data_IF_474810150360
#
_entry.id   IF_474810150360
#
_cell.length_a   1.000
_cell.length_b   1.000
_cell.length_c   1.000
_cell.angle_alpha   90.00
_cell.angle_beta   90.00
_cell.angle_gamma   90.00
#
_symmetry.space_group_name_H-M   'P 1'
#
loop_
_entity.id
_entity.type
_entity.pdbx_description
1 polymer ?
#
# COMPACT_ATOMS: atom_id res chain seq x y z
N UNK A 1 -0.04 6.72 -49.76
CA UNK A 1 0.12 5.13 -50.07
C UNK A 1 -0.31 4.27 -48.82
N UNK A 2 -1.70 4.00 -49.04
CA UNK A 2 -2.27 2.52 -48.12
C UNK A 2 -1.59 1.68 -47.93
N UNK A 3 -1.51 1.11 -46.94
CA UNK A 3 -1.86 -0.18 -46.62
C UNK A 3 -3.07 -1.10 -45.86
N UNK A 4 -3.84 -1.67 -46.44
CA UNK A 4 -4.81 -2.28 -45.93
C UNK A 4 -4.24 -3.78 -45.39
N UNK A 5 -4.43 -3.62 -44.33
CA UNK A 5 -4.51 -5.26 -43.77
C UNK A 5 -5.96 -6.30 -43.66
N UNK A 6 -5.44 -6.83 -44.78
CA UNK A 6 -6.71 -7.79 -44.26
C UNK A 6 -6.33 -8.82 -42.75
N UNK A 7 -7.60 -9.33 -42.13
CA UNK A 7 -7.65 -10.49 -41.36
C UNK A 7 -8.29 -11.65 -41.77
N UNK A 8 -7.64 -12.43 -41.98
CA UNK A 8 -8.57 -13.58 -42.57
C UNK A 8 -9.27 -14.16 -41.29
N UNK A 9 -10.59 -14.65 -41.23
CA UNK A 9 -11.63 -15.83 -40.79
C UNK A 9 -10.98 -16.93 -41.22
N UNK A 10 -10.57 -17.70 -39.69
CA UNK A 10 -10.56 -18.92 -39.67
C UNK A 10 -11.27 -19.18 -38.22
N UNK A 11 -11.97 -19.80 -38.23
CA UNK A 11 -12.76 -21.27 -38.81
C UNK A 11 -12.11 -22.50 -37.53
N UNK A 12 -13.08 -22.68 -36.78
CA UNK A 12 -13.48 -24.06 -36.35
C UNK A 12 -13.31 -24.49 -35.03
N UNK A 13 -14.43 -24.79 -34.71
CA UNK A 13 -14.36 -26.23 -33.30
C UNK A 13 -13.90 -26.50 -32.36
N UNK A 14 -14.78 -26.33 -30.66
CA UNK A 14 -14.03 -27.82 -30.19
C UNK A 14 -15.61 -28.22 -29.37
N UNK A 15 -15.95 -28.98 -29.24
CA UNK A 15 -16.59 -29.24 -28.77
C UNK A 15 -17.75 -29.26 -27.76
N UNK A 16 -18.79 -29.47 -27.57
CA UNK A 16 -19.77 -29.62 -26.71
C UNK A 16 -18.86 -31.16 -25.68
N UNK A 17 -18.80 -30.68 -25.00
CA UNK A 17 -18.98 -31.67 -23.67
C UNK A 17 -20.13 -31.27 -22.52
N UNK A 18 -20.97 -32.05 -23.32
CA UNK A 18 -21.94 -32.77 -21.93
C UNK A 18 -21.22 -33.67 -21.17
N UNK A 19 -20.97 -34.10 -19.86
CA UNK A 19 -20.91 -34.54 -19.46
C UNK A 19 -20.29 -34.08 -18.31
N UNK A 20 -20.72 -34.20 -16.98
CA UNK A 20 -20.51 -34.33 -15.39
C UNK A 20 -21.30 -34.96 -14.53
N UNK A 21 -21.62 -36.08 -13.66
CA UNK A 21 -23.19 -36.68 -13.28
C UNK A 21 -23.70 -36.55 -12.16
N UNK A 22 -24.50 -35.92 -11.96
CA UNK A 22 -25.38 -36.39 -10.19
C UNK A 22 -24.35 -36.68 -9.35
N UNK A 23 -23.49 -36.04 -8.81
CA UNK A 23 -22.85 -36.76 -7.35
C UNK A 23 -24.05 -37.16 -6.49
N UNK A 24 -24.35 -38.31 -5.74
CA UNK A 24 -24.98 -39.02 -5.03
C UNK A 24 -24.70 -38.65 -3.94
N UNK A 25 -25.17 -37.79 -2.51
CA UNK A 25 -24.65 -37.49 -1.64
C UNK A 25 -24.74 -38.40 -0.29
N UNK A 26 -22.97 -38.99 -0.24
CA UNK A 26 -22.09 -39.79 0.36
C UNK A 26 -22.49 -39.45 1.55
N UNK A 27 -23.02 -39.84 2.75
CA UNK A 27 -22.91 -39.36 3.90
C UNK A 27 -21.68 -40.41 4.30
N UNK A 28 -20.77 -39.54 5.35
CA UNK A 28 -20.30 -40.29 5.94
C UNK A 28 -20.31 -39.88 7.54
N UNK A 29 -21.05 -40.20 7.80
CA UNK A 29 -20.93 -40.72 9.59
C UNK A 29 -19.81 -41.13 9.96
N UNK A 30 -19.13 -40.54 10.79
CA UNK A 30 -17.72 -40.79 11.49
C UNK A 30 -17.86 -40.40 12.81
N UNK A 31 -17.18 -41.24 13.94
CA UNK A 31 -17.78 -40.64 15.24
C UNK A 31 -16.92 -39.75 15.74
N UNK A 32 -18.27 -39.06 16.64
CA UNK A 32 -17.17 -38.06 17.38
C UNK A 32 -16.36 -38.66 18.60
N UNK A 33 -15.03 -37.94 18.25
CA UNK A 33 -13.97 -39.17 18.85
C UNK A 33 -13.83 -37.23 19.23
N UNK A 34 -14.21 -37.19 20.80
CA UNK A 34 -13.64 -36.28 21.66
C UNK A 34 -12.73 -35.80 21.92
N UNK A 35 -11.46 -35.24 21.19
CA UNK A 35 -10.03 -34.74 21.75
C UNK A 35 -10.13 -33.54 22.55
N UNK A 36 -10.05 -33.76 23.58
CA UNK A 36 -9.95 -33.16 24.74
C UNK A 36 -7.87 -32.44 24.45
N UNK A 37 -7.71 -31.75 23.61
CA UNK A 37 -6.36 -31.34 23.17
C UNK A 37 -6.15 -30.11 23.89
N UNK A 38 -5.52 -30.46 25.06
CA UNK A 38 -4.43 -29.41 25.82
C UNK A 38 -4.51 -27.91 25.00
N UNK A 39 -5.65 -27.00 26.21
CA UNK A 39 -5.32 -25.30 25.83
C UNK A 39 -4.03 -24.59 26.00
N UNK A 40 -3.05 -25.45 26.79
CA UNK A 40 -1.92 -24.81 27.52
C UNK A 40 -0.78 -24.26 26.63
N UNK A 41 -0.57 -25.36 25.54
CA UNK A 41 0.40 -24.99 24.56
C UNK A 41 -0.20 -23.80 23.40
N UNK A 42 -1.13 -23.28 23.28
CA UNK A 42 -1.29 -22.35 22.23
C UNK A 42 -0.91 -20.62 22.96
N UNK A 43 -0.69 -20.70 23.63
CA UNK A 43 -0.55 -19.48 24.13
C UNK A 43 0.69 -18.28 23.92
N UNK A 44 2.04 -19.68 23.80
CA UNK A 44 3.16 -18.81 23.32
C UNK A 44 3.43 -18.78 22.49
N UNK A 45 2.74 -19.42 21.32
CA UNK A 45 2.61 -19.47 19.97
C UNK A 45 1.84 -17.77 19.47
N UNK A 46 1.07 -17.00 19.72
CA UNK A 46 0.49 -16.43 19.97
C UNK A 46 1.36 -14.54 19.85
N UNK A 47 2.10 -14.89 21.20
CA UNK A 47 3.18 -13.63 21.58
C UNK A 47 4.20 -13.59 20.50
N UNK A 48 4.83 -14.47 19.90
CA UNK A 48 5.67 -14.37 18.61
C UNK A 48 4.84 -14.22 17.49
N UNK A 49 4.02 -14.62 17.09
CA UNK A 49 2.98 -14.23 15.77
C UNK A 49 3.04 -12.77 16.15
N UNK A 50 2.19 -12.19 17.24
CA UNK A 50 2.23 -10.67 17.47
C UNK A 50 3.61 -9.93 17.66
N UNK A 51 4.08 -10.11 17.48
CA UNK A 51 5.69 -9.74 17.38
C UNK A 51 6.12 -9.63 16.23
N UNK A 52 6.29 -10.60 15.35
CA UNK A 52 6.30 -10.54 13.96
C UNK A 52 5.54 -9.38 12.70
N UNK A 53 3.96 -10.04 13.61
CA UNK A 53 3.47 -8.76 12.90
C UNK A 53 3.08 -7.51 12.55
N UNK A 54 4.37 -6.70 14.17
CA UNK A 54 4.58 -5.27 14.58
C UNK A 54 5.48 -5.01 13.65
N UNK A 55 7.31 -5.74 14.01
CA UNK A 55 8.01 -6.01 12.78
C UNK A 55 7.69 -5.64 11.24
N UNK A 56 6.80 -6.18 10.76
CA UNK A 56 6.51 -5.92 9.42
C UNK A 56 5.69 -5.01 8.95
N UNK A 57 4.78 -4.24 10.26
CA UNK A 57 4.50 -3.17 9.92
C UNK A 57 4.80 -1.99 10.12
N UNK A 58 6.09 -1.99 10.89
CA UNK A 58 6.88 -0.41 11.27
C UNK A 58 8.15 -0.71 9.95
N UNK A 59 8.38 -1.87 9.42
CA UNK A 59 9.10 -1.41 7.96
C UNK A 59 8.21 -1.07 7.02
N UNK A 60 7.13 -1.27 6.79
CA UNK A 60 6.65 -1.05 5.90
C UNK A 60 5.94 0.27 5.89
N UNK A 61 5.82 0.53 7.44
CA UNK A 61 5.36 2.69 7.39
C UNK A 61 6.56 3.23 6.95
N UNK A 62 8.35 1.90 7.80
CA UNK A 62 9.14 3.07 7.39
C UNK A 62 9.96 3.52 5.94
N UNK A 63 9.28 2.34 5.15
CA UNK A 63 8.98 2.30 3.58
C UNK A 63 8.23 4.09 2.95
N UNK A 64 7.31 4.10 3.16
CA UNK A 64 6.24 4.74 2.99
C UNK A 64 6.78 5.96 3.19
N UNK A 65 7.04 6.29 4.01
CA UNK A 65 7.76 7.73 4.80
C UNK A 65 8.75 8.13 3.54
N UNK A 66 9.58 7.30 2.99
CA UNK A 66 10.95 7.55 1.81
C UNK A 66 10.49 8.68 0.84
N UNK A 67 11.00 9.67 0.54
CA UNK A 67 10.70 10.67 -0.43
C UNK A 67 11.49 9.85 -1.98
N UNK A 68 10.07 10.44 -3.11
CA UNK A 68 9.92 9.39 -3.65
C UNK A 68 10.13 10.98 -5.00
N UNK A 69 10.92 10.59 -6.23
CA UNK A 69 10.61 11.53 -7.41
C UNK A 69 10.28 10.07 -8.26
N UNK A 70 8.79 11.22 -8.97
CA UNK A 70 8.43 10.32 -10.28
C UNK A 70 7.78 10.91 -10.78
N UNK A 71 7.57 10.67 -12.75
CA UNK A 71 7.11 11.33 -13.41
C UNK A 71 6.56 10.33 -14.72
N UNK A 72 5.60 10.39 -14.62
CA UNK A 72 4.56 9.32 -15.40
C UNK A 72 3.87 10.13 -16.35
N UNK A 73 3.66 9.79 -17.56
CA UNK A 73 2.74 10.53 -18.43
C UNK A 73 2.31 9.07 -18.87
N UNK A 74 1.05 8.89 -18.71
CA UNK A 74 -0.28 7.87 -19.72
C UNK A 74 0.30 6.43 -19.66
N UNK A 75 0.95 6.36 -18.47
CA UNK A 75 1.49 5.26 -18.39
C UNK A 75 0.92 4.10 -17.74
N UNK A 76 0.61 2.73 -17.78
CA UNK A 76 -0.22 1.70 -17.13
C UNK A 76 -0.21 1.38 -15.66
N UNK A 77 -0.94 1.38 -14.96
CA UNK A 77 -1.07 0.87 -13.20
C UNK A 77 -0.09 0.09 -13.29
N UNK A 78 -0.01 -1.38 -13.86
CA UNK A 78 0.80 -2.14 -13.78
C UNK A 78 2.15 -1.77 -13.66
N UNK A 79 2.80 -0.91 -14.77
CA UNK A 79 3.98 -0.75 -15.18
C UNK A 79 4.36 0.06 -14.18
N UNK A 80 3.42 1.40 -13.70
CA UNK A 80 3.66 2.18 -12.60
C UNK A 80 4.01 1.37 -10.89
N UNK A 81 3.22 0.40 -10.74
CA UNK A 81 3.30 -0.23 -9.36
C UNK A 81 4.88 -1.09 -9.69
N UNK A 82 4.88 -1.68 -10.85
CA UNK A 82 6.47 -2.36 -11.01
C UNK A 82 7.47 -1.25 -10.76
N UNK A 83 7.06 -0.53 -11.40
CA UNK A 83 8.59 0.75 -11.73
C UNK A 83 8.78 0.97 -9.99
N UNK A 84 8.11 1.11 -9.05
CA UNK A 84 7.73 1.18 -7.22
C UNK A 84 8.13 0.33 -6.84
N UNK A 85 7.56 -0.75 -6.98
CA UNK A 85 8.03 -2.01 -6.79
C UNK A 85 10.25 -2.10 -6.56
N UNK A 86 10.16 -2.00 -7.67
CA UNK A 86 11.48 -1.98 -7.98
C UNK A 86 12.40 -0.49 -7.77
N UNK A 87 11.86 0.40 -8.04
CA UNK A 87 12.74 1.73 -7.41
C UNK A 87 12.70 1.40 -5.47
N UNK A 88 12.13 1.36 -5.08
CA UNK A 88 12.12 1.35 -3.38
C UNK A 88 12.71 -0.05 -2.88
N UNK A 89 12.83 -0.82 -3.61
CA UNK A 89 13.07 -2.69 -3.09
C UNK A 89 12.14 -3.22 -2.27
N UNK A 90 10.48 -2.77 -2.76
CA UNK A 90 9.57 -2.85 -1.53
C UNK A 90 8.74 -4.04 -2.18
N UNK A 91 7.91 -5.07 -1.44
CA UNK A 91 6.97 -5.52 -2.30
C UNK A 91 5.52 -4.87 -2.13
N UNK A 92 5.28 -4.24 -3.47
CA UNK A 92 4.13 -3.72 -4.06
C UNK A 92 3.84 -4.75 -5.18
N UNK A 93 2.26 -5.37 -4.60
CA UNK A 93 2.01 -5.89 -5.82
C UNK A 93 -0.04 -5.47 -5.50
N UNK A 94 0.00 -5.32 -6.79
CA UNK A 94 -1.69 -5.22 -7.42
C UNK A 94 -2.38 -6.85 -7.17
N UNK A 95 -3.06 -6.64 -6.45
CA UNK A 95 -4.76 -7.21 -6.18
C UNK A 95 -5.25 -7.90 -7.35
N UNK A 96 -4.82 -8.47 -8.57
CA UNK A 96 -5.74 -9.02 -9.58
C UNK A 96 -6.99 -9.36 -9.51
N UNK A 97 -7.33 -10.38 -8.73
CA UNK A 97 -8.53 -10.91 -8.18
C UNK A 97 -9.41 -10.01 -7.91
N UNK A 98 -9.22 -8.33 -6.99
CA UNK A 98 -10.28 -7.66 -7.19
C UNK A 98 -9.88 -6.21 -8.00
N UNK A 99 -9.10 -5.90 -8.92
CA UNK A 99 -9.20 -5.44 -10.06
C UNK A 99 -9.81 -6.36 -11.54
N UNK A 100 -10.55 -5.09 -12.23
CA UNK A 100 -10.61 -5.94 -13.78
C UNK A 100 -9.60 -5.84 -14.42
N UNK A 101 -9.20 -6.23 -15.51
CA UNK A 101 -8.53 -6.61 -16.73
C UNK A 101 -8.79 -4.89 -16.68
N UNK A 102 -9.41 -4.18 -17.58
CA UNK A 102 -9.71 -2.84 -17.34
C UNK A 102 -8.90 -2.01 -16.99
N UNK A 103 -9.28 -2.31 -15.54
CA UNK A 103 -8.60 -0.66 -14.33
C UNK A 103 -6.78 -0.83 -14.61
N UNK A 104 -7.03 -2.33 -14.81
CA UNK A 104 -5.13 -2.58 -14.89
C UNK A 104 -4.81 -1.62 -15.99
N UNK A 105 -4.92 -1.08 -16.87
CA UNK A 105 -5.08 -0.57 -18.09
C UNK A 105 -5.30 0.40 -17.65
N UNK A 106 -5.32 1.43 -17.06
CA UNK A 106 -5.98 2.62 -17.20
C UNK A 106 -4.82 3.17 -17.22
N UNK A 107 -4.14 4.17 -17.85
CA UNK A 107 -3.29 5.18 -18.18
C UNK A 107 -3.30 6.45 -16.84
N UNK A 108 -2.28 6.69 -16.08
CA UNK A 108 -2.02 7.44 -15.16
C UNK A 108 -0.73 8.50 -15.29
N UNK A 109 -1.26 9.82 -15.52
CA UNK A 109 -0.41 10.92 -15.47
C UNK A 109 -0.52 11.67 -14.03
N UNK A 110 0.99 11.30 -14.05
CA UNK A 110 1.46 12.08 -12.39
C UNK A 110 3.01 12.18 -12.33
N UNK A 111 3.23 13.81 -11.79
CA UNK A 111 4.48 14.44 -11.16
C UNK A 111 4.34 14.54 -9.83
N UNK A 112 5.83 14.09 -9.59
CA UNK A 112 5.79 14.15 -7.76
C UNK A 112 7.14 14.02 -7.86
N UNK A 113 8.26 15.34 -6.56
CA UNK A 113 9.16 15.59 -6.45
C UNK A 113 9.31 16.01 -4.74
N UNK A 114 10.28 14.99 -4.41
CA UNK A 114 10.64 14.72 -2.76
C UNK A 114 9.37 14.84 -2.15
N UNK A 115 8.31 14.05 -2.88
CA UNK A 115 7.18 13.50 -1.43
C UNK A 115 6.98 12.05 -1.15
N UNK A 116 6.71 11.82 -0.10
CA UNK A 116 6.83 10.27 0.74
C UNK A 116 5.58 9.53 -0.18
N UNK A 117 6.08 8.34 -0.29
CA UNK A 117 5.57 7.66 -0.97
C UNK A 117 4.11 7.14 -0.52
N UNK A 118 4.01 7.02 0.34
CA UNK A 118 2.46 7.50 0.98
C UNK A 118 1.64 8.70 0.22
N UNK A 119 1.97 9.45 -0.21
CA UNK A 119 1.21 10.69 -0.81
C UNK A 119 1.15 10.63 -2.40
N UNK A 120 2.26 9.76 -2.84
CA UNK A 120 2.83 9.34 -4.28
C UNK A 120 1.53 8.63 -4.43
N UNK A 121 1.49 6.89 -3.47
CA UNK A 121 0.28 5.93 -3.38
C UNK A 121 -1.27 6.83 -3.78
N UNK A 122 -1.12 7.39 -2.85
CA UNK A 122 -2.54 8.69 -2.44
C UNK A 122 -3.03 9.54 -3.93
N UNK A 123 -2.11 9.43 -4.49
CA UNK A 123 -2.21 10.50 -5.70
C UNK A 123 -3.37 9.68 -6.93
N UNK A 124 -2.10 8.37 -7.22
CA UNK A 124 -2.40 7.42 -7.86
C UNK A 124 -3.38 6.49 -8.10
N UNK A 125 -3.97 6.75 -6.46
CA UNK A 125 -5.34 6.48 -6.04
C UNK A 125 -6.39 7.32 -5.78
N UNK A 126 -6.17 8.74 -6.95
CA UNK A 126 -7.20 9.38 -6.97
C UNK A 126 -8.03 8.84 -8.43
N UNK A 127 -7.48 7.94 -9.26
CA UNK A 127 -8.57 7.26 -9.65
C UNK A 127 -9.34 6.70 -9.07
N UNK A 128 -10.80 6.90 -10.04
CA UNK A 128 -11.96 6.25 -9.30
C UNK A 128 -11.84 4.66 -8.78
N UNK A 129 -12.13 3.98 -7.63
CA UNK A 129 -12.51 2.81 -6.63
C UNK A 129 -10.95 2.48 -6.31
N UNK A 130 -10.16 3.07 -6.12
CA UNK A 130 -8.87 2.16 -5.88
C UNK A 130 -8.13 2.42 -4.13
N UNK A 131 -7.53 0.98 -3.56
CA UNK A 131 -7.39 1.44 -2.48
C UNK A 131 -5.86 1.28 -2.18
N UNK A 132 -5.06 1.22 -1.49
CA UNK A 132 -3.54 0.26 -1.03
C UNK A 132 -4.14 -0.14 0.47
N UNK A 133 -3.47 -1.10 1.14
CA UNK A 133 -3.53 -1.43 2.15
C UNK A 133 -1.96 -2.52 2.38
N UNK A 134 -1.76 -2.67 3.67
CA UNK A 134 -0.66 -3.20 4.49
C UNK A 134 -1.31 -4.28 4.96
N UNK A 135 -1.02 -5.45 3.62
CA UNK A 135 -1.18 -7.29 4.33
C UNK A 135 0.33 -7.48 4.43
N UNK A 136 0.47 -7.90 6.25
CA UNK A 136 2.06 -8.89 6.14
C UNK A 136 3.55 -8.77 6.14
N UNK A 137 3.19 -7.16 5.55
CA UNK A 137 4.07 -6.16 5.39
C UNK A 137 4.88 -5.89 3.79
N UNK A 138 3.46 -6.66 2.81
CA UNK A 138 3.16 -5.83 1.43
C UNK A 138 2.53 -5.11 1.68
N UNK A 139 2.64 -4.26 -0.03
CA UNK A 139 1.77 -3.19 0.08
C UNK A 139 0.94 -3.77 -1.35
N UNK A 140 -0.54 -3.79 -0.77
CA UNK A 140 -1.50 -4.37 -1.62
C UNK A 140 -2.53 -3.39 -2.35
N UNK A 141 -2.53 -3.44 -3.41
CA UNK A 141 -3.11 -2.40 -4.35
C UNK A 141 -4.39 -2.74 -4.58
N UNK A 142 -5.69 -2.77 -4.30
CA UNK A 142 -7.03 -3.64 -4.06
C UNK A 142 -7.86 -2.28 -4.72
N UNK A 143 -9.21 -2.81 -5.37
CA UNK A 143 -10.07 -2.25 -4.94
C UNK A 143 -11.14 -1.78 -3.65
N UNK A 144 -11.93 -0.89 -3.43
CA UNK A 144 -12.51 -0.08 -2.62
C UNK A 144 -13.70 -1.17 -2.32
N UNK A 145 -14.09 -2.07 -3.16
CA UNK A 145 -15.06 -2.90 -2.99
C UNK A 145 -14.59 -4.30 -2.33
N UNK A 146 -13.18 -4.82 -2.85
CA UNK A 146 -12.89 -6.04 -2.36
C UNK A 146 -12.19 -5.75 -0.56
N UNK A 147 -11.55 -4.61 -0.33
CA UNK A 147 -11.04 -4.55 0.66
C UNK A 147 -12.14 -4.97 2.08
N UNK A 148 -11.78 -6.10 2.88
CA UNK A 148 -12.63 -6.54 3.49
C UNK A 148 -12.80 -5.71 4.97
N UNK A 149 -13.78 -5.28 5.75
CA UNK A 149 -14.30 -4.82 6.43
C UNK A 149 -13.19 -4.77 7.47
N UNK A 150 -12.42 -5.02 7.21
CA UNK A 150 -11.05 -5.19 8.59
C UNK A 150 -10.46 -3.60 8.18
N UNK A 151 -10.64 -3.02 9.73
CA UNK A 151 -10.42 -1.46 10.09
C UNK A 151 -8.92 -0.82 9.18
N UNK A 152 -9.43 -0.12 8.81
CA UNK A 152 -8.35 0.66 7.75
C UNK A 152 -7.30 1.25 8.64
N UNK A 153 -6.64 0.51 9.38
CA UNK A 153 -5.36 1.36 10.18
C UNK A 153 -4.61 2.00 9.26
N UNK A 154 -4.73 3.55 9.29
CA UNK A 154 -3.98 3.76 7.64
C UNK A 154 -4.57 4.98 6.79
N UNK A 155 -4.98 6.23 8.00
CA UNK A 155 -4.28 7.29 7.19
C UNK A 155 -5.35 7.47 5.74
N UNK A 156 -6.10 8.35 5.77
CA UNK A 156 -7.47 8.82 4.93
C UNK A 156 -8.21 9.33 5.05
N UNK A 157 -8.36 10.89 5.09
CA UNK A 157 -9.14 11.66 5.60
C UNK A 157 -10.39 11.79 4.21
N UNK A 158 -10.85 10.27 4.48
CA UNK A 158 -12.14 10.61 3.63
C UNK A 158 -13.31 11.43 4.21
N UNK A 159 -13.26 12.36 4.54
CA UNK A 159 -14.50 13.19 5.10
C UNK A 159 -15.27 12.53 4.46
N UNK A 160 -15.95 10.82 5.12
CA UNK A 160 -17.59 10.62 4.71
C UNK A 160 -18.34 11.80 4.81
N UNK A 161 -18.72 12.41 4.01
CA UNK A 161 -19.93 13.26 4.38
C UNK A 161 -20.41 14.20 5.01
N UNK A 162 -18.99 15.24 5.99
CA UNK A 162 -19.76 16.06 6.52
C UNK A 162 -19.99 16.84 5.71
N UNK A 163 -21.50 16.62 5.56
CA UNK A 163 -22.18 18.15 4.76
C UNK A 163 -21.14 19.59 5.00
N UNK A 164 -21.15 19.95 4.13
CA UNK A 164 -20.54 21.84 4.48
C UNK A 164 -22.22 22.06 4.44
N UNK A 165 -22.06 22.30 5.92
CA UNK A 165 -23.09 23.37 6.01
C UNK A 165 -22.23 24.60 5.56
N UNK A 166 -22.54 25.22 4.61
CA UNK A 166 -22.27 26.75 4.22
C UNK A 166 -21.94 27.28 5.68
N UNK A 167 -20.65 27.56 5.92
CA UNK A 167 -20.54 28.45 7.05
C UNK A 167 -19.74 30.22 6.55
N UNK A 168 -20.70 30.52 5.25
CA UNK A 168 -21.01 31.76 4.01
C UNK A 168 -22.00 32.20 4.22
N UNK A 169 -22.44 32.40 5.60
CA UNK A 169 -23.65 33.12 6.08
C UNK A 169 -24.04 33.95 7.09
N UNK A 170 -23.42 34.05 7.83
CA UNK A 170 -23.24 34.76 9.06
C UNK A 170 -21.78 36.11 8.97
N UNK A 171 -22.50 36.87 8.46
CA UNK A 171 -21.48 37.92 8.50
C UNK A 171 -20.97 38.31 9.82
N UNK A 172 -19.70 38.85 10.27
CA UNK A 172 -19.97 39.14 11.69
C UNK A 172 -18.35 39.43 12.31
N UNK A 173 -18.08 40.50 11.86
CA UNK A 173 -17.07 41.25 12.11
C UNK A 173 -16.10 40.75 12.87
N UNK A 174 -14.66 40.34 13.12
CA UNK A 174 -13.80 40.71 13.76
C UNK A 174 -12.11 40.77 12.78
N UNK A 175 -12.45 42.39 12.52
CA UNK A 175 -10.83 42.34 11.58
C UNK A 175 -9.89 42.45 12.62
N UNK A 176 -9.20 41.65 12.95
CA UNK A 176 -7.64 41.38 14.29
C UNK A 176 -6.89 40.83 14.18
N UNK A 177 -6.23 40.32 13.08
CA UNK A 177 -5.36 39.63 13.47
C UNK A 177 -3.71 39.19 12.57
N UNK A 178 -2.86 40.35 13.30
CA UNK A 178 -1.81 40.91 12.17
C UNK A 178 -1.41 40.25 11.01
N UNK A 179 -1.36 40.34 10.26
CA UNK A 179 0.44 40.38 9.08
C UNK A 179 1.03 40.90 9.70
N UNK A 180 1.79 39.46 9.84
CA UNK A 180 3.52 39.57 10.25
C UNK A 180 4.17 38.81 8.68
N UNK A 181 4.80 39.51 8.42
CA UNK A 181 5.69 39.30 7.49
C UNK A 181 7.37 39.19 8.04
N UNK A 182 7.86 38.24 7.35
CA UNK A 182 9.03 37.83 6.57
C UNK A 182 10.38 38.10 7.72
N UNK A 183 10.85 36.68 7.26
CA UNK A 183 12.48 36.61 7.50
C UNK A 183 12.81 35.60 8.88
N UNK A 184 12.80 34.62 8.69
CA UNK A 184 13.96 33.97 9.87
C UNK A 184 13.60 32.30 9.86
N UNK A 185 14.07 31.63 9.69
CA UNK A 185 15.92 31.42 9.08
C UNK A 185 16.04 30.19 8.64
N UNK A 186 16.32 29.38 7.73
CA UNK A 186 16.62 28.81 6.65
C UNK A 186 18.30 28.04 7.27
N UNK A 187 18.39 27.72 8.56
CA UNK A 187 19.41 26.74 9.48
C UNK A 187 18.42 25.53 10.33
N UNK A 188 18.04 24.94 9.72
CA UNK A 188 17.88 23.48 10.66
C UNK A 188 17.93 22.21 10.41
N UNK A 189 18.56 21.92 8.89
CA UNK A 189 18.86 20.47 8.36
C UNK A 189 20.24 19.91 8.59
N UNK A 190 21.16 20.60 9.35
CA UNK A 190 22.63 20.52 9.57
C UNK A 190 22.59 19.74 10.90
N UNK A 191 21.66 19.35 11.57
CA UNK A 191 21.69 18.96 13.16
C UNK A 191 21.47 17.57 13.10
N UNK A 192 20.35 16.61 11.92
CA UNK A 192 20.37 15.10 11.77
C UNK A 192 21.63 14.48 11.63
N UNK A 193 22.65 14.82 10.71
CA UNK A 193 23.21 14.43 10.21
C UNK A 193 24.70 13.95 11.40
N UNK A 194 24.39 15.00 12.48
CA UNK A 194 25.85 14.64 13.47
C UNK A 194 25.74 14.14 14.15
N UNK A 195 25.09 12.99 14.75
CA UNK A 195 24.72 12.32 15.73
C UNK A 195 25.41 10.55 15.16
N UNK A 196 25.21 10.47 13.96
CA UNK A 196 26.10 9.03 13.14
C UNK A 196 27.44 8.89 13.22
N UNK A 197 27.91 9.77 13.05
CA UNK A 197 29.58 9.93 12.96
C UNK A 197 30.79 9.54 14.87
N UNK A 198 29.48 9.82 15.48
CA UNK A 198 29.72 9.98 16.47
C UNK A 198 30.16 8.60 17.43
N UNK A 199 28.96 7.82 17.19
CA UNK A 199 28.95 6.34 17.66
C UNK A 199 29.56 5.24 17.01
N UNK A 200 30.04 5.48 15.61
CA UNK A 200 30.93 4.97 15.07
C UNK A 200 32.56 5.51 15.46
N UNK A 201 32.77 6.38 16.27
CA UNK A 201 33.98 6.50 16.47
C UNK A 201 34.37 6.05 18.10
N UNK A 202 32.72 5.43 19.03
CA UNK A 202 33.22 4.85 20.28
C UNK A 202 33.37 3.32 19.81
N UNK A 203 32.62 2.87 18.85
CA UNK A 203 32.96 1.55 18.26
C UNK A 203 34.19 1.28 18.21
N UNK A 204 34.91 1.94 17.34
CA UNK A 204 36.56 1.55 16.62
C UNK A 204 37.28 2.00 18.43
N UNK A 205 37.49 2.58 19.30
CA UNK A 205 37.75 2.83 20.21
C UNK A 205 37.83 1.72 21.41
N UNK A 206 36.97 1.27 21.59
CA UNK A 206 36.80 -0.02 22.08
C UNK A 206 37.84 -1.26 21.89
N UNK A 207 38.27 -1.47 20.48
CA UNK A 207 38.55 -2.93 20.17
C UNK A 207 40.14 -2.75 20.23
N UNK A 208 40.63 -1.42 20.40
CA UNK A 208 41.98 -0.98 20.34
C UNK A 208 42.50 -1.19 21.35
N UNK A 209 41.21 -1.06 22.48
CA UNK A 209 42.32 -1.66 23.94
C UNK A 209 42.44 -3.24 24.75
N UNK A 210 41.68 -4.19 23.48
CA UNK A 210 41.62 -5.49 23.80
C UNK A 210 43.10 -6.01 23.71
N UNK A 211 43.70 -5.29 22.40
CA UNK A 211 45.06 -6.35 22.55
C UNK A 211 46.85 -5.87 22.68
N UNK A 212 46.37 -5.55 24.08
CA UNK A 212 47.69 -5.31 24.77
C UNK A 212 47.31 -6.22 26.38
#
# INVERSE_FOLDING_TARGET
MNRTICYHVVGVWFALFASCPAQEPKTPAKPAESKEVSAAADVESAAEVELSNRRWRDEAQALLRKPTDVEFDEVALEEVVKFLADFHNARIRLDRTALNAQQSLTPITISAVGQPLSHVLDRIMQAPDLAWTVHRGDIVITTLKALPAVETIGGGHRRAGRLRISWWLFGGADSRLRVRPAHAGIVDAARIVRRRTLDEQRWRRRDAIAVR
#
